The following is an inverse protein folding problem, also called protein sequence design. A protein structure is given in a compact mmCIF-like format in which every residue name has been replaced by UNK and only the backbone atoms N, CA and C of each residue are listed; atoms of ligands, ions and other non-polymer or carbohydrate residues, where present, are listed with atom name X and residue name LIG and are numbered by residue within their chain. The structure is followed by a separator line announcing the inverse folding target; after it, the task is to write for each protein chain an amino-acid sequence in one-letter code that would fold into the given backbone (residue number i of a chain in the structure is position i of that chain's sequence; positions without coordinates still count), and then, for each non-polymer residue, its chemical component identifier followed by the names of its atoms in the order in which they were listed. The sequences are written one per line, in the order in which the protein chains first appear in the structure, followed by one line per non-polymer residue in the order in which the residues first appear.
data_IF_457174051852
#
_entry.id   IF_457174051852
#
_cell.length_a   1.000
_cell.length_b   1.000
_cell.length_c   1.000
_cell.angle_alpha   90.00
_cell.angle_beta   90.00
_cell.angle_gamma   90.00
#
_symmetry.space_group_name_H-M   'P 1'
#
loop_
_entity.id
_entity.type
_entity.pdbx_description
1 polymer ?
#
# COMPACT_ATOMS: atom_id res chain seq x y z
N UNK A 1 -7.03 13.55 -8.21
CA UNK A 1 -5.96 13.19 -7.15
C UNK A 1 -6.67 11.62 -7.68
N UNK A 2 -4.83 11.17 -7.77
CA UNK A 2 -4.66 9.72 -8.24
C UNK A 2 -5.19 8.19 -7.58
N UNK A 3 -6.32 8.46 -6.66
CA UNK A 3 -6.80 7.80 -5.71
C UNK A 3 -8.07 8.42 -5.26
N UNK A 4 -9.43 7.53 -5.97
CA UNK A 4 -10.41 8.06 -5.24
C UNK A 4 -11.03 7.93 -3.91
N UNK A 5 -10.32 8.60 -2.77
CA UNK A 5 -10.46 8.32 -1.23
C UNK A 5 -11.65 7.54 -0.51
N UNK A 6 -13.03 8.04 -1.55
CA UNK A 6 -14.32 7.14 -0.96
C UNK A 6 -14.59 5.55 -1.93
N UNK A 7 -13.64 5.81 -3.30
CA UNK A 7 -13.86 4.39 -3.90
C UNK A 7 -12.95 3.59 -2.57
N UNK A 8 -12.10 3.72 -2.61
CA UNK A 8 -10.85 3.05 -1.51
C UNK A 8 -10.90 3.01 -0.21
N UNK A 9 -11.91 4.04 0.45
CA UNK A 9 -12.79 3.14 1.55
C UNK A 9 -13.53 2.64 1.14
N UNK A 10 -14.49 2.44 0.69
CA UNK A 10 -15.75 1.41 0.12
C UNK A 10 -15.08 0.02 -0.29
N UNK A 11 -13.88 0.17 -1.23
CA UNK A 11 -13.57 -1.40 -1.31
C UNK A 11 -12.34 -1.66 0.19
N UNK A 12 -12.46 -0.94 1.01
CA UNK A 12 -11.57 -1.31 2.11
C UNK A 12 -11.87 -1.44 3.04
N UNK A 13 -13.05 -0.87 3.32
CA UNK A 13 -14.29 -1.07 4.25
C UNK A 13 -14.42 -2.78 4.88
N UNK A 14 -14.74 -3.22 3.51
CA UNK A 14 -15.07 -4.91 4.23
C UNK A 14 -13.73 -5.35 4.50
N UNK A 15 -12.39 -5.29 4.15
CA UNK A 15 -11.29 -5.65 4.63
C UNK A 15 -11.15 -4.92 5.93
N UNK A 16 -10.73 -4.29 6.26
CA UNK A 16 -10.92 -3.38 7.84
C UNK A 16 -11.96 -3.34 8.59
N UNK A 17 -12.86 -3.93 8.31
CA UNK A 17 -14.22 -4.00 8.88
C UNK A 17 -14.45 -2.39 10.08
N UNK A 18 -16.00 -2.71 10.73
CA UNK A 18 -16.27 -1.94 11.93
C UNK A 18 -15.19 -1.73 12.97
N UNK A 19 -13.93 -2.48 12.65
CA UNK A 19 -13.40 -2.50 14.22
C UNK A 19 -12.49 -1.35 14.39
N UNK A 20 -12.36 -0.85 15.90
CA UNK A 20 -11.77 0.46 16.42
C UNK A 20 -10.30 0.01 16.29
N UNK A 21 -9.68 0.94 15.27
CA UNK A 21 -7.86 0.02 15.34
C UNK A 21 -7.24 1.16 16.51
N UNK A 22 -5.90 1.40 17.04
CA UNK A 22 -5.45 1.76 17.44
C UNK A 22 -4.41 2.91 16.44
N UNK A 23 -3.76 4.19 17.20
CA UNK A 23 -3.27 4.60 16.09
C UNK A 23 -1.97 4.07 15.92
N UNK A 24 -1.44 3.07 16.05
CA UNK A 24 -0.56 2.50 15.93
C UNK A 24 -0.48 1.51 14.53
N UNK A 25 -1.89 0.42 14.63
CA UNK A 25 -2.44 -0.19 13.73
C UNK A 25 -2.84 0.74 12.22
N UNK A 26 -3.97 1.90 13.10
CA UNK A 26 -3.99 2.56 11.12
C UNK A 26 -2.92 3.26 10.84
N UNK A 27 -1.33 3.55 11.54
CA UNK A 27 -1.00 4.43 10.68
C UNK A 27 0.33 3.24 9.57
N UNK A 28 0.14 1.38 10.53
CA UNK A 28 0.60 0.64 9.73
C UNK A 28 -0.35 0.44 8.62
N UNK A 29 -1.30 0.53 8.64
CA UNK A 29 -2.54 0.25 7.05
C UNK A 29 -2.53 1.18 6.69
N UNK A 30 -1.98 2.71 6.60
CA UNK A 30 -1.65 3.66 5.91
C UNK A 30 -0.12 3.42 5.30
N UNK A 31 0.18 3.35 6.11
CA UNK A 31 1.73 2.67 5.34
C UNK A 31 1.93 1.92 4.41
N UNK A 32 1.70 0.35 5.04
CA UNK A 32 0.96 -0.47 4.05
C UNK A 32 0.52 0.07 2.43
N UNK A 33 -0.37 0.75 2.80
CA UNK A 33 -1.42 1.18 1.53
C UNK A 33 -0.53 1.67 0.40
N UNK A 34 0.21 2.67 0.91
CA UNK A 34 1.14 3.50 -0.02
C UNK A 34 2.61 2.31 -0.22
N UNK A 35 3.11 2.06 0.39
CA UNK A 35 3.80 0.59 -0.21
C UNK A 35 3.16 -0.30 -1.11
N UNK A 36 1.88 -0.44 -0.97
CA UNK A 36 1.64 -1.02 -2.21
C UNK A 36 1.25 -0.47 -3.62
N UNK A 37 0.55 0.73 -3.58
CA UNK A 37 0.34 1.88 -4.14
C UNK A 37 1.99 2.30 -5.33
N UNK A 38 2.79 2.29 -4.57
CA UNK A 38 4.27 2.50 -4.82
C UNK A 38 4.37 1.31 -5.69
N UNK A 39 4.59 0.45 -5.23
CA UNK A 39 5.43 -0.71 -5.73
C UNK A 39 4.32 -1.28 -7.10
N UNK A 40 2.99 -1.04 -6.84
CA UNK A 40 2.30 -1.58 -7.81
C UNK A 40 2.45 -0.51 -9.34
N UNK A 41 2.69 0.86 -9.34
CA UNK A 41 2.78 2.02 -10.20
C UNK A 41 4.34 1.70 -10.63
N UNK A 42 5.25 0.89 -9.82
CA UNK A 42 6.90 0.78 -10.15
C UNK A 42 6.37 -0.34 -11.29
N UNK A 43 5.40 -1.31 -11.26
CA UNK A 43 5.72 -2.78 -11.78
C UNK A 43 4.93 -2.52 -13.09
N UNK A 44 4.13 -1.87 -12.81
CA UNK A 44 2.64 -1.79 -14.27
C UNK A 44 3.21 -0.26 -15.28
N UNK A 45 3.80 0.90 -14.81
CA UNK A 45 3.89 1.80 -15.79
C UNK A 45 5.55 1.45 -16.63
N UNK A 46 5.42 2.05 -17.87
CA UNK A 46 6.30 1.39 -18.87
C UNK A 46 7.66 1.77 -18.85
N UNK A 47 7.36 3.59 -18.58
CA UNK A 47 8.35 4.15 -18.68
C UNK A 47 8.61 4.84 -17.39
N UNK A 48 10.22 5.26 -17.31
CA UNK A 48 10.60 5.75 -16.04
C UNK A 48 10.06 7.37 -15.42
N UNK A 49 9.77 8.47 -16.52
CA UNK A 49 9.05 9.80 -16.54
C UNK A 49 7.57 9.15 -16.01
N UNK A 50 7.16 8.69 -16.35
CA UNK A 50 5.50 8.20 -15.68
C UNK A 50 5.85 7.73 -14.20
N UNK A 51 6.47 6.38 -14.29
CA UNK A 51 6.92 6.00 -12.79
C UNK A 51 7.18 7.29 -11.83
N UNK A 52 7.88 8.38 -12.13
CA UNK A 52 8.53 9.17 -11.26
C UNK A 52 7.90 10.12 -11.30
N UNK A 53 6.80 10.49 -12.30
CA UNK A 53 5.23 11.48 -12.18
C UNK A 53 4.61 10.90 -11.28
N UNK A 54 4.05 9.56 -11.30
CA UNK A 54 2.89 9.48 -10.80
C UNK A 54 3.51 8.95 -9.33
N UNK A 55 4.84 8.31 -9.04
CA UNK A 55 5.26 8.16 -7.70
C UNK A 55 5.25 9.81 -6.81
N UNK A 56 6.19 10.41 -7.36
CA UNK A 56 6.21 12.46 -6.63
C UNK A 56 4.96 12.59 -6.46
N UNK A 57 3.41 13.15 -7.65
CA UNK A 57 2.49 13.33 -7.21
C UNK A 57 1.83 12.43 -6.40
N UNK A 58 2.30 11.21 -5.97
CA UNK A 58 1.69 10.44 -4.39
C UNK A 58 2.61 10.62 -3.23
N UNK A 59 3.35 11.38 -3.64
CA UNK A 59 4.05 11.98 -2.24
C UNK A 59 3.81 13.25 -2.17
N UNK A 60 3.71 14.14 -3.00
CA UNK A 60 3.31 15.62 -2.93
C UNK A 60 1.60 15.24 -1.82
N UNK A 61 0.79 14.21 -2.70
CA UNK A 61 -0.72 14.39 -2.51
C UNK A 61 -0.55 14.25 -0.68
N UNK A 62 0.57 13.45 -0.26
CA UNK A 62 0.65 12.59 1.76
C UNK A 62 1.16 13.95 1.69
N UNK A 63 2.65 14.78 1.64
CA UNK A 63 2.82 15.98 1.93
C UNK A 63 1.91 17.14 2.10
N UNK A 64 1.06 17.04 1.20
CA UNK A 64 -0.12 18.33 1.56
C UNK A 64 -1.13 18.44 2.16
N UNK A 65 -1.45 17.01 1.89
CA UNK A 65 -2.44 16.43 2.56
C UNK A 65 -2.98 15.67 4.11
N UNK A 66 -1.72 15.40 4.74
CA UNK A 66 -1.34 14.26 5.91
C UNK A 66 0.29 14.55 6.31
N UNK A 67 0.72 15.96 6.39
CA UNK A 67 2.03 16.38 6.61
C UNK A 67 2.49 15.46 8.12
N UNK A 68 1.61 15.60 8.74
CA UNK A 68 2.20 14.58 10.24
C UNK A 68 2.19 13.34 9.96
N UNK A 69 1.61 12.79 8.95
CA UNK A 69 1.21 11.18 8.46
C UNK A 69 3.00 11.26 7.81
N UNK A 70 3.32 12.30 6.42
CA UNK A 70 4.54 11.99 6.46
C UNK A 70 5.74 12.34 6.69
N UNK A 71 5.44 12.88 7.86
CA UNK A 71 6.88 13.33 8.95
C UNK A 71 6.94 11.54 9.12
N UNK A 72 6.17 11.79 10.21
CA UNK A 72 6.15 9.92 10.90
C UNK A 72 6.80 8.85 9.91
N UNK A 73 5.98 8.82 8.47
CA UNK A 73 6.72 7.91 7.77
C UNK A 73 8.08 8.06 6.90
N UNK A 74 8.22 9.67 6.54
CA UNK A 74 9.63 9.67 6.41
C UNK A 74 11.04 9.10 6.83
N UNK A 75 10.80 9.15 8.65
CA UNK A 75 11.43 8.68 9.56
C UNK A 75 11.39 7.21 9.87
N UNK A 76 10.70 6.46 9.52
CA UNK A 76 10.29 5.26 9.73
C UNK A 76 10.87 3.78 9.15
N UNK A 77 11.46 2.88 9.67
CA UNK A 77 11.78 1.78 9.21
C UNK A 77 11.08 0.87 8.53
N UNK A 78 9.64 0.88 8.78
CA UNK A 78 8.61 -0.02 8.34
C UNK A 78 8.51 -0.39 6.79
N UNK A 79 9.06 0.76 5.74
CA UNK A 79 9.23 0.66 4.89
C UNK A 79 10.22 -0.22 4.04
N UNK A 80 11.19 0.01 4.52
CA UNK A 80 12.72 -1.26 4.37
C UNK A 80 11.91 -2.84 4.70
N UNK A 81 11.23 -3.14 6.28
CA UNK A 81 10.66 -4.33 6.08
C UNK A 81 9.70 -4.84 5.24
N UNK A 82 9.01 -4.01 4.44
CA UNK A 82 8.17 -4.11 3.32
C UNK A 82 8.82 -4.40 2.12
N UNK A 83 9.49 -3.97 1.85
CA UNK A 83 10.70 -4.18 0.50
C UNK A 83 11.94 -5.38 0.87
N UNK A 84 11.60 -6.29 1.97
CA UNK A 84 12.20 -6.57 2.44
C UNK A 84 11.52 -8.79 2.50
N UNK A 85 9.85 -7.80 3.05
CA UNK A 85 9.07 -8.84 2.54
C UNK A 85 8.42 -9.69 0.88
N UNK A 86 8.84 -8.22 -0.23
CA UNK A 86 8.41 -8.48 -1.39
C UNK A 86 9.78 -9.37 -2.08
N UNK A 87 11.11 -9.20 -1.66
CA UNK A 87 12.26 -9.73 -2.37
C UNK A 87 12.51 -11.14 -1.60
N UNK A 88 11.60 -11.81 -0.72
CA UNK A 88 11.92 -13.24 -0.51
C UNK A 88 10.90 -14.13 -1.69
N UNK A 89 11.57 -15.35 -2.79
CA UNK A 89 11.09 -16.01 -3.41
C UNK A 89 10.29 -16.83 -3.08
N UNK A 90 8.98 -16.56 -2.10
CA UNK A 90 8.13 -17.44 -2.15
C UNK A 90 6.65 -15.77 -2.11
N UNK A 91 5.51 -16.71 -1.00
CA UNK A 91 4.15 -15.64 -1.85
C UNK A 91 4.41 -14.39 -0.54
N UNK A 92 4.69 -13.52 -2.05
CA UNK A 92 5.12 -11.82 -1.11
C UNK A 92 3.65 -11.48 -0.92
N UNK A 93 2.13 -12.01 -1.22
CA UNK A 93 0.88 -11.52 -0.40
C UNK A 93 0.95 -12.09 1.12
N UNK A 94 1.65 -13.11 0.91
CA UNK A 94 1.77 -13.81 2.75
C UNK A 94 2.94 -12.98 3.33
N UNK A 95 3.50 -13.42 2.71
CA UNK A 95 5.06 -11.87 3.35
C UNK A 95 4.61 -10.92 3.44
N UNK A 96 4.37 -9.84 2.87
CA UNK A 96 3.59 -9.09 3.41
C UNK A 96 2.38 -9.08 4.69
N UNK A 97 1.58 -9.77 4.54
CA UNK A 97 0.38 -10.08 5.54
C UNK A 97 1.38 -10.31 6.72
N UNK A 98 2.39 -11.41 6.91
CA UNK A 98 3.26 -11.85 8.07
C UNK A 98 3.86 -10.49 8.84
N UNK A 99 4.58 -9.56 7.60
CA UNK A 99 5.14 -8.35 8.36
C UNK A 99 4.54 -7.19 8.47
N UNK A 100 2.95 -7.03 8.60
CA UNK A 100 2.22 -6.17 8.75
C UNK A 100 1.63 -6.49 10.07
N UNK A 101 1.79 -7.80 9.91
CA UNK A 101 1.35 -8.21 11.59
C UNK A 101 2.53 -8.32 12.77
N UNK A 102 3.27 -8.26 12.49
CA UNK A 102 4.48 -8.15 13.34
C UNK A 102 4.70 -6.57 13.46
N UNK A 103 4.67 -5.68 12.38
CA UNK A 103 4.89 -4.28 12.22
C UNK A 103 3.37 -3.27 13.62
N UNK A 104 2.44 -4.15 13.58
CA UNK A 104 1.14 -4.03 14.11
C UNK A 104 1.49 -4.42 15.67
N UNK A 105 2.98 -5.16 15.94
CA UNK A 105 3.02 -5.53 17.42
C UNK A 105 2.30 -7.10 17.61
N UNK A 106 1.41 -7.56 16.80
CA UNK A 106 0.95 -8.67 17.03
C UNK A 106 1.21 -10.32 17.10
N UNK A 107 2.60 -9.83 15.96
CA UNK A 107 3.42 -11.17 15.81
C UNK A 107 3.27 -11.89 14.93
N UNK A 108 3.87 -12.87 14.01
CA UNK A 108 3.77 -13.07 12.80
C UNK A 108 2.94 -14.33 12.66
N UNK A 109 2.64 -14.43 13.78
CA UNK A 109 1.61 -16.18 13.29
C UNK A 109 0.10 -15.14 14.12
N UNK A 110 0.35 -14.65 14.10
CA UNK A 110 -1.26 -13.72 14.12
C UNK A 110 -2.28 -13.73 12.81
N UNK A 111 -2.95 -15.03 12.80
CA UNK A 111 -3.63 -14.93 11.35
C UNK A 111 -4.54 -13.61 11.33
N UNK A 112 -5.26 -13.26 11.56
CA UNK A 112 -6.37 -12.24 11.60
C UNK A 112 -5.47 -10.92 11.46
N UNK A 113 -4.64 -10.76 11.88
CA UNK A 113 -3.75 -9.24 10.96
C UNK A 113 -2.58 -9.97 9.55
N UNK A 114 -2.07 -11.16 10.27
CA UNK A 114 -1.95 -11.46 8.47
C UNK A 114 -2.58 -11.48 7.38
N UNK A 115 -4.10 -12.15 7.30
CA UNK A 115 -4.92 -12.07 6.37
C UNK A 115 -4.94 -10.45 6.31
N UNK A 116 -4.98 -9.94 6.93
CA UNK A 116 -5.67 -8.43 6.66
C UNK A 116 -4.65 -7.61 6.32
N UNK A 117 -3.22 -8.00 6.50
CA UNK A 117 -2.25 -6.95 5.50
C UNK A 117 -2.34 -7.68 3.90
N UNK A 118 -2.32 -8.68 3.93
CA UNK A 118 -2.78 -9.43 3.49
C UNK A 118 -3.21 -9.12 1.96
N UNK A 119 -4.89 -8.91 2.60
CA UNK A 119 -5.63 -8.12 2.06
C UNK A 119 -5.35 -7.16 1.38
N UNK A 120 -5.16 -6.17 2.45
CA UNK A 120 -4.74 -4.82 2.57
C UNK A 120 -4.14 -4.21 0.58
N UNK A 121 -2.63 -5.18 1.08
CA UNK A 121 -1.72 -5.37 -0.50
C UNK A 121 -2.28 -5.77 -1.81
N UNK A 122 -3.30 -6.80 -1.51
CA UNK A 122 -4.26 -7.22 -2.82
C UNK A 122 -5.12 -6.09 -3.41
N UNK A 123 -6.23 -5.51 -2.45
CA UNK A 123 -7.30 -4.84 -2.43
C UNK A 123 -6.15 -3.13 -3.00
N UNK A 124 -5.09 -2.94 -2.78
CA UNK A 124 -4.42 -1.77 -3.05
C UNK A 124 -4.06 -2.11 -4.83
N UNK A 125 -3.59 -3.33 -5.02
CA UNK A 125 -2.73 -3.67 -5.84
C UNK A 125 -3.74 -3.90 -7.12
N UNK A 126 -4.82 -4.05 -6.92
CA UNK A 126 -6.09 -3.71 -7.44
C UNK A 126 -6.33 -2.87 -8.20
N UNK A 127 -6.99 -1.94 -7.15
CA UNK A 127 -7.28 -0.19 -7.23
C UNK A 127 -6.27 0.22 -7.92
N UNK A 128 -4.72 0.14 -8.26
CA UNK A 128 -4.08 1.34 -8.84
C UNK A 128 -4.22 0.58 -10.37
N UNK A 129 -4.22 -1.00 -10.05
CA UNK A 129 -4.18 -1.66 -11.90
C UNK A 129 -5.70 -0.75 -12.44
N UNK A 130 -6.71 -1.10 -11.59
CA UNK A 130 -7.99 -0.73 -12.42
C UNK A 130 -7.92 1.39 -12.91
N UNK A 131 -7.29 1.65 -11.81
CA UNK A 131 -6.96 3.05 -12.12
C UNK A 131 -6.57 3.18 -13.56
N UNK A 132 -4.66 2.81 -13.80
CA UNK A 132 -4.09 2.65 -14.73
C UNK A 132 -4.79 2.16 -15.95
N UNK A 133 -5.39 0.94 -16.10
CA UNK A 133 -6.30 0.67 -16.76
C UNK A 133 -7.33 1.53 -17.50
N UNK A 134 -8.27 2.26 -16.38
CA UNK A 134 -8.96 3.02 -16.98
C UNK A 134 -8.39 4.59 -17.73
N UNK A 135 -7.52 4.78 -17.63
CA UNK A 135 -6.42 6.06 -17.93
C UNK A 135 -5.90 5.54 -19.30
N UNK A 136 -5.77 3.97 -19.98
CA UNK A 136 -5.51 4.14 -20.98
C UNK A 136 -3.58 4.18 -21.42
N UNK A 137 -3.33 3.75 -20.50
CA UNK A 137 -1.77 4.16 -20.74
C UNK A 137 -1.42 3.55 -21.60
N UNK A 138 -0.96 3.71 -22.71
CA UNK A 138 -0.70 2.68 -24.16
C UNK A 138 0.54 2.46 -23.82
N UNK A 139 0.60 0.87 -23.66
CA UNK A 139 1.94 0.33 -23.75
C UNK A 139 1.69 -0.46 -22.22
N UNK A 140 0.77 -1.03 -21.42
CA UNK A 140 0.92 -2.27 -20.98
C UNK A 140 1.00 -3.36 -21.65
N UNK A 141 2.26 -4.18 -21.14
CA UNK A 141 2.61 -5.20 -21.90
C UNK A 141 1.45 -6.50 -21.24
N UNK A 142 0.84 -6.81 -22.82
CA UNK A 142 -0.13 -8.12 -22.82
C UNK A 142 0.81 -8.97 -22.02
#
# INVERSE_FOLDING_TARGET
MFLDKDVLLQKLRPIIGDKEYTKAESFQIKILMFFAAEYQLNSLLPNNILRNTAINALYDDIHDKAEEFYKEFSDGAEYSFYYLAVRKNDDISQNIGKCFSMLCGKGKENEEYASLGSELWSGVLEEVEEIIRRYEFVGMKK
#
